data_IF_404627372456
#
_entry.id   IF_404627372456
#
_cell.length_a   1.000
_cell.length_b   1.000
_cell.length_c   1.000
_cell.angle_alpha   90.00
_cell.angle_beta   90.00
_cell.angle_gamma   90.00
#
_symmetry.space_group_name_H-M   'P 1'
#
loop_
_entity.id
_entity.type
_entity.pdbx_description
1 polymer ?
#
# COMPACT_ATOMS: atom_id res chain seq x y z
N UNK A 1 -3.09 -0.77 41.88
CA UNK A 1 -3.78 -0.47 40.68
C UNK A 1 -3.08 -0.22 39.40
N UNK A 2 -3.39 -1.30 38.37
CA UNK A 2 -2.28 -0.93 36.98
C UNK A 2 -2.57 0.49 36.28
N UNK A 3 -1.90 1.40 35.70
CA UNK A 3 -1.69 2.37 34.96
C UNK A 3 -1.80 1.64 33.59
N UNK A 4 -2.74 1.67 33.13
CA UNK A 4 -2.61 1.25 31.24
C UNK A 4 -2.20 2.23 30.68
N UNK A 5 -0.77 2.17 30.65
CA UNK A 5 -0.64 3.43 29.60
C UNK A 5 -0.92 3.04 28.14
N UNK A 6 -1.65 3.77 27.67
CA UNK A 6 -2.12 3.81 26.24
C UNK A 6 -1.03 4.79 25.95
N UNK A 7 -0.39 4.11 25.20
CA UNK A 7 0.68 4.24 24.19
C UNK A 7 -0.21 4.92 22.89
N UNK A 8 -1.02 5.73 22.72
CA UNK A 8 -1.29 6.06 21.34
C UNK A 8 -0.62 6.70 20.72
N UNK A 9 0.00 6.12 19.45
CA UNK A 9 0.85 6.41 18.32
C UNK A 9 0.06 7.59 17.61
N UNK A 10 0.41 8.85 18.29
CA UNK A 10 -0.61 9.94 16.71
C UNK A 10 0.63 9.83 15.59
N UNK A 11 0.30 9.39 14.59
CA UNK A 11 0.60 9.36 13.30
C UNK A 11 0.19 10.66 12.99
N UNK A 12 0.74 11.74 12.86
CA UNK A 12 0.95 13.11 11.83
C UNK A 12 1.18 12.62 10.62
N UNK A 13 0.45 12.46 9.26
CA UNK A 13 0.92 12.44 8.11
C UNK A 13 0.73 14.60 7.73
N UNK A 14 2.21 14.72 8.03
CA UNK A 14 2.27 16.10 6.68
C UNK A 14 1.97 16.10 5.48
N UNK A 15 1.59 16.60 4.97
CA UNK A 15 1.83 16.36 3.62
C UNK A 15 1.93 17.83 2.54
N UNK A 16 3.40 18.39 3.81
CA UNK A 16 4.25 19.64 3.58
C UNK A 16 5.17 19.16 2.67
N UNK A 17 4.89 18.13 1.10
CA UNK A 17 5.52 19.17 -0.04
C UNK A 17 5.15 17.99 -1.19
N UNK A 18 4.23 18.45 -2.10
CA UNK A 18 3.39 17.97 -3.06
C UNK A 18 4.92 18.04 -4.22
N UNK A 19 6.03 18.67 -3.73
CA UNK A 19 7.30 17.94 -5.38
C UNK A 19 6.93 16.20 -5.29
N UNK A 20 6.04 15.61 -6.08
CA UNK A 20 6.32 14.57 -6.06
C UNK A 20 7.37 13.69 -7.21
N UNK A 21 8.24 13.53 -6.66
CA UNK A 21 9.53 12.77 -6.99
C UNK A 21 9.59 12.55 -8.18
N UNK A 22 10.52 12.83 -9.23
CA UNK A 22 9.86 12.10 -10.19
C UNK A 22 10.25 10.49 -10.54
N UNK A 23 9.40 9.73 -9.97
CA UNK A 23 9.40 8.14 -9.93
C UNK A 23 9.27 7.64 -11.28
N UNK A 24 10.22 6.79 -11.80
CA UNK A 24 10.21 5.54 -12.68
C UNK A 24 9.33 4.68 -12.38
N UNK A 25 8.15 4.60 -12.17
CA UNK A 25 7.46 3.07 -11.80
C UNK A 25 8.30 1.59 -12.20
N UNK A 26 8.29 1.57 -11.43
CA UNK A 26 8.91 -0.13 -11.35
C UNK A 26 8.60 -1.38 -11.37
N UNK A 27 7.08 -1.38 -10.79
CA UNK A 27 6.55 -1.71 -10.37
C UNK A 27 4.66 -1.92 -10.30
N UNK A 28 4.24 -2.76 -10.86
CA UNK A 28 2.69 -3.03 -10.04
C UNK A 28 1.88 -4.03 -9.53
N UNK A 29 1.48 -3.64 -8.28
CA UNK A 29 0.83 -4.67 -7.76
C UNK A 29 -0.37 -4.40 -7.43
N UNK A 30 -1.63 -5.47 -8.11
CA UNK A 30 -2.69 -5.06 -8.00
C UNK A 30 -3.61 -5.66 -6.47
N UNK A 31 -4.83 -4.98 -6.25
CA UNK A 31 -6.02 -4.67 -4.96
C UNK A 31 -7.51 -4.79 -6.20
N UNK A 32 -7.66 -5.86 -4.75
CA UNK A 32 -9.11 -6.06 -4.72
C UNK A 32 -9.76 -4.59 -5.08
N UNK A 33 -10.38 -4.12 -6.25
CA UNK A 33 -11.37 -3.18 -6.09
C UNK A 33 -12.22 -2.61 -4.72
N UNK A 34 -12.99 -3.75 -4.47
CA UNK A 34 -13.62 -3.41 -2.89
C UNK A 34 -13.21 -5.01 -1.96
N UNK A 35 -12.81 -4.69 -1.17
CA UNK A 35 -11.83 -5.02 -0.05
C UNK A 35 -13.13 -5.48 0.75
N UNK A 36 -14.24 -4.57 1.03
CA UNK A 36 -15.23 -4.77 2.13
C UNK A 36 -16.24 -6.17 1.37
N UNK A 37 -16.08 -6.23 -0.46
CA UNK A 37 -17.38 -6.64 -0.58
C UNK A 37 -16.74 -8.21 -0.97
N UNK A 38 -15.27 -8.20 -0.83
CA UNK A 38 -14.78 -9.52 -0.64
C UNK A 38 -14.95 -9.98 0.69
N UNK A 39 -14.54 -9.34 1.88
CA UNK A 39 -14.84 -9.78 3.22
C UNK A 39 -16.01 -10.06 3.29
N UNK A 40 -16.95 -9.79 2.99
CA UNK A 40 -18.96 -10.34 3.23
C UNK A 40 -19.14 -11.48 2.32
N UNK A 41 -18.30 -11.70 1.11
CA UNK A 41 -18.54 -13.04 0.35
C UNK A 41 -17.66 -13.98 0.86
N UNK A 42 -16.35 -13.96 1.09
CA UNK A 42 -15.34 -14.67 1.59
C UNK A 42 -14.07 -14.18 2.51
N UNK A 43 -14.05 -14.43 3.61
CA UNK A 43 -13.66 -14.36 4.13
C UNK A 43 -12.03 -14.88 4.55
N UNK A 44 -11.63 -16.08 3.74
CA UNK A 44 -10.62 -16.94 3.33
C UNK A 44 -10.08 -16.47 2.23
N UNK A 45 -10.33 -16.13 1.01
CA UNK A 45 -10.08 -15.51 0.18
C UNK A 45 -9.24 -14.12 0.28
N UNK A 46 -10.39 -12.95 1.32
CA UNK A 46 -9.68 -12.09 1.67
C UNK A 46 -8.45 -12.27 2.58
N UNK A 47 -8.07 -12.86 3.41
CA UNK A 47 -6.55 -13.60 4.12
C UNK A 47 -5.93 -13.79 3.35
N UNK A 48 -5.96 -14.75 2.31
CA UNK A 48 -5.15 -15.73 1.09
C UNK A 48 -4.44 -14.29 0.80
N UNK A 49 -5.49 -13.24 0.17
CA UNK A 49 -5.16 -12.04 -0.69
C UNK A 49 -4.14 -11.44 -0.16
N UNK A 50 -4.76 -10.67 1.46
CA UNK A 50 -3.75 -10.14 2.14
C UNK A 50 -2.03 -10.67 2.25
N UNK A 51 -2.21 -11.71 2.96
CA UNK A 51 -1.04 -12.79 3.07
C UNK A 51 -0.06 -12.49 1.74
N UNK A 52 -0.77 -12.65 0.43
CA UNK A 52 -0.14 -12.10 -0.64
C UNK A 52 0.56 -11.13 -1.01
N UNK A 53 -0.53 -10.16 -0.89
CA UNK A 53 -0.43 -8.74 -1.03
C UNK A 53 0.68 -8.14 0.25
N UNK A 54 1.00 -8.79 1.40
CA UNK A 54 1.68 -8.36 2.09
C UNK A 54 3.25 -9.19 1.66
N UNK A 55 3.19 -9.98 0.99
CA UNK A 55 4.62 -10.88 0.75
C UNK A 55 5.01 -10.40 -0.30
N UNK A 56 4.29 -9.80 -1.28
CA UNK A 56 4.22 -8.75 -2.60
C UNK A 56 5.21 -7.15 -2.11
N UNK A 57 4.63 -6.70 -1.40
CA UNK A 57 4.99 -5.70 -0.54
C UNK A 57 6.44 -5.62 -0.13
N UNK A 58 6.34 -6.64 0.67
CA UNK A 58 7.51 -6.95 1.58
C UNK A 58 9.10 -7.18 1.02
N UNK A 59 8.88 -8.10 -0.40
CA UNK A 59 9.77 -8.08 -1.28
C UNK A 59 10.14 -6.68 -2.17
N UNK A 60 9.34 -5.93 -2.58
CA UNK A 60 9.43 -4.84 -3.21
C UNK A 60 9.86 -3.53 -2.26
N UNK A 61 10.06 -3.78 -1.21
CA UNK A 61 10.35 -2.68 -0.21
C UNK A 61 11.43 -3.09 0.18
N UNK A 62 12.20 -4.41 0.23
CA UNK A 62 13.19 -4.78 0.45
C UNK A 62 14.60 -4.79 -0.74
N UNK A 63 13.89 -4.54 -2.08
CA UNK A 63 13.95 -4.58 -3.16
C UNK A 63 14.34 -3.25 -3.43
N UNK A 64 14.24 -2.06 -2.25
CA UNK A 64 14.37 -0.66 -2.68
C UNK A 64 13.17 -0.01 -3.16
N UNK A 65 12.28 -0.27 -3.43
CA UNK A 65 10.46 0.37 -4.13
C UNK A 65 10.14 0.98 -2.94
N UNK A 66 9.49 1.61 -3.13
CA UNK A 66 8.62 2.14 -2.24
C UNK A 66 7.10 2.73 -2.63
N UNK A 67 6.16 2.54 -2.20
CA UNK A 67 5.12 3.09 -2.59
C UNK A 67 4.98 4.70 -2.67
N UNK A 68 4.73 4.76 -4.76
CA UNK A 68 4.01 6.40 -4.77
C UNK A 68 2.86 6.29 -5.39
N UNK A 69 2.02 5.51 -5.45
CA UNK A 69 0.45 6.17 -6.02
C UNK A 69 -0.24 4.86 -5.64
N UNK A 70 -1.46 5.23 -5.78
CA UNK A 70 -2.76 4.30 -5.95
C UNK A 70 -3.05 4.87 -7.26
N UNK A 71 -3.24 3.94 -8.56
CA UNK A 71 -3.93 3.91 -9.54
C UNK A 71 -5.06 2.84 -9.19
N UNK A 72 -6.55 3.81 -9.64
CA UNK A 72 -7.57 2.99 -9.18
C UNK A 72 -8.24 3.74 -11.14
N UNK A 73 -8.76 2.14 -11.34
CA UNK A 73 -9.74 2.22 -12.87
C UNK A 73 -11.17 1.74 -12.90
N UNK A 74 -12.39 2.50 -12.41
CA UNK A 74 -13.27 2.54 -12.13
C UNK A 74 -14.27 1.56 -13.34
N UNK A 75 -14.04 1.74 -14.39
CA UNK A 75 -14.23 0.58 -15.07
C UNK A 75 -14.42 -0.50 -15.76
N UNK A 76 -12.39 -0.56 -15.26
CA UNK A 76 -12.06 -2.14 -15.32
C UNK A 76 -12.27 -2.83 -13.88
N UNK A 77 -12.66 -2.12 -12.91
CA UNK A 77 -12.71 -2.62 -11.65
C UNK A 77 -11.21 -2.83 -10.78
N UNK A 78 -9.97 -2.15 -11.29
CA UNK A 78 -8.69 -2.40 -11.15
C UNK A 78 -8.42 -1.59 -10.23
N UNK A 79 -8.01 -2.26 -9.12
CA UNK A 79 -6.91 -0.87 -8.35
C UNK A 79 -5.39 -1.52 -8.22
N UNK A 80 -4.22 -0.72 -8.46
CA UNK A 80 -3.01 -1.22 -8.36
C UNK A 80 -1.81 -0.29 -7.27
N UNK A 81 -0.94 -0.66 -6.23
CA UNK A 81 -0.24 -0.19 -6.07
C UNK A 81 0.99 0.31 -7.21
N UNK A 82 1.21 1.53 -7.00
CA UNK A 82 2.23 2.17 -7.87
C UNK A 82 3.67 2.07 -6.92
N UNK A 83 4.81 1.18 -7.14
CA UNK A 83 5.73 1.14 -6.66
C UNK A 83 6.85 1.84 -7.55
N UNK A 84 7.97 2.43 -7.11
CA UNK A 84 8.86 3.44 -7.73
C UNK A 84 10.71 2.89 -6.88
N UNK A 85 11.86 2.83 -7.70
CA UNK A 85 12.46 2.90 -6.73
C UNK A 85 12.66 4.77 -6.53
N UNK A 86 13.31 5.03 -4.99
CA UNK A 86 13.44 6.39 -5.33
C UNK A 86 14.83 6.01 -6.07
N UNK A 87 14.67 7.60 -6.85
CA UNK A 87 16.23 7.99 -7.41
C UNK A 87 16.55 8.87 -6.09
N UNK A 88 17.98 8.51 -5.95
CA UNK A 88 19.23 8.20 -6.73
C UNK A 88 19.47 9.59 -7.33
N UNK A 89 19.48 11.00 -6.97
CA UNK A 89 19.98 12.14 -7.17
C UNK A 89 21.00 11.96 -8.51
N UNK A 90 21.21 12.20 -9.73
CA UNK A 90 22.54 11.98 -10.17
C UNK A 90 23.48 13.23 -9.88
#
# INVERSE_FOLDING_TARGET
>A
LHAVGTDRLEVHWSLEDEQRPDFVPARRVPLPWDANALARSDLEALRRWRLELRSHLERALRDGLRVVGLERDPHRREAVYVLAQSGATP
#
